data_IF_365154493731
#
_entry.id   IF_365154493731
#
_cell.length_a   1.000
_cell.length_b   1.000
_cell.length_c   1.000
_cell.angle_alpha   90.00
_cell.angle_beta   90.00
_cell.angle_gamma   90.00
#
_symmetry.space_group_name_H-M   'P 1'
#
loop_
_entity.id
_entity.type
_entity.pdbx_description
1 polymer ?
#
# COMPACT_ATOMS: atom_id res chain seq x y z
N UNK A 1 0.72 9.43 -14.12
CA UNK A 1 -0.76 9.41 -12.89
C UNK A 1 -0.32 8.56 -11.38
N UNK A 2 -0.39 9.10 -10.53
CA UNK A 2 0.31 8.48 -9.21
C UNK A 2 -1.13 7.73 -8.35
N UNK A 3 -0.72 6.49 -8.82
CA UNK A 3 -1.77 5.48 -7.79
C UNK A 3 -1.54 5.77 -6.59
N UNK A 4 -0.12 5.47 -6.13
CA UNK A 4 -0.03 5.97 -4.96
C UNK A 4 0.01 6.82 -4.00
N UNK A 5 -0.04 8.05 -4.92
CA UNK A 5 -0.16 9.71 -4.62
C UNK A 5 -1.88 9.64 -3.97
N UNK A 6 -2.86 9.00 -5.08
CA UNK A 6 -4.11 8.69 -5.07
C UNK A 6 -4.66 8.02 -3.25
N UNK A 7 -3.71 7.08 -3.34
CA UNK A 7 -4.27 6.12 -2.21
C UNK A 7 -3.35 6.99 -0.97
N UNK A 8 -2.70 7.77 -0.92
CA UNK A 8 -2.19 8.58 0.10
C UNK A 8 -2.98 9.80 0.32
N UNK A 9 -3.64 9.98 -0.75
CA UNK A 9 -4.26 11.15 -0.36
C UNK A 9 -5.69 10.76 0.50
N UNK A 10 -6.01 9.58 -0.11
CA UNK A 10 -7.13 8.82 0.74
C UNK A 10 -6.54 8.48 1.69
N UNK A 11 -5.93 8.19 2.17
CA UNK A 11 -5.64 7.86 3.68
C UNK A 11 -5.33 9.03 4.47
N UNK A 12 -4.85 9.71 3.90
CA UNK A 12 -4.92 11.18 4.64
C UNK A 12 -6.76 11.58 4.81
N UNK A 13 -7.21 11.89 4.25
CA UNK A 13 -8.74 12.24 4.46
C UNK A 13 -9.46 11.03 5.54
N UNK A 14 -8.94 10.17 5.39
CA UNK A 14 -9.92 8.81 5.85
C UNK A 14 -9.07 9.19 7.57
N UNK A 15 -7.95 9.69 7.94
CA UNK A 15 -7.51 10.03 9.20
C UNK A 15 -7.91 11.09 9.77
N UNK A 16 -8.29 12.21 8.87
CA UNK A 16 -8.83 13.60 9.23
C UNK A 16 -10.57 13.12 9.28
N UNK A 17 -11.31 12.33 8.85
CA UNK A 17 -12.17 11.97 9.33
C UNK A 17 -12.71 11.37 10.13
N UNK A 18 -11.09 10.53 10.67
CA UNK A 18 -11.25 9.44 12.13
C UNK A 18 -11.27 10.33 13.35
N UNK A 19 -10.16 11.93 12.83
CA UNK A 19 -10.34 12.49 14.11
C UNK A 19 -11.45 13.23 14.50
N UNK A 20 -12.52 13.48 13.50
CA UNK A 20 -13.84 14.02 14.25
C UNK A 20 -14.60 13.08 13.96
N UNK A 21 -14.73 11.76 13.65
CA UNK A 21 -15.53 10.93 14.45
C UNK A 21 -15.55 10.87 15.43
N UNK A 22 -17.21 10.48 16.07
CA UNK A 22 -17.15 10.47 17.45
C UNK A 22 -17.25 9.29 18.00
N UNK A 23 -17.60 8.59 17.00
CA UNK A 23 -18.09 6.96 17.38
C UNK A 23 -16.67 6.02 17.07
N UNK A 24 -16.89 5.16 18.30
CA UNK A 24 -15.39 4.80 18.12
C UNK A 24 -15.14 3.74 17.13
N UNK A 25 -16.15 2.87 17.00
CA UNK A 25 -16.19 2.02 15.93
C UNK A 25 -16.32 2.49 14.64
N UNK A 26 -16.53 3.58 14.47
CA UNK A 26 -15.94 3.93 13.20
C UNK A 26 -15.32 4.86 12.99
N UNK A 27 -14.58 5.68 13.96
CA UNK A 27 -12.97 5.93 14.01
C UNK A 27 -12.25 4.80 13.85
N UNK A 28 -12.33 3.79 14.57
CA UNK A 28 -11.58 2.48 13.95
C UNK A 28 -11.65 2.26 12.95
N UNK A 29 -12.42 1.72 12.54
CA UNK A 29 -12.59 1.75 11.09
C UNK A 29 -12.13 2.65 9.64
N UNK A 30 -12.31 3.78 10.01
CA UNK A 30 -11.72 4.89 9.27
C UNK A 30 -9.74 4.68 9.05
N UNK A 31 -9.20 4.29 10.45
CA UNK A 31 -7.92 4.24 11.10
C UNK A 31 -7.24 2.55 9.96
N UNK A 32 -7.75 1.93 10.18
CA UNK A 32 -8.13 0.58 9.25
C UNK A 32 -7.84 0.82 7.97
N UNK A 33 -8.70 1.14 7.38
CA UNK A 33 -8.71 2.04 5.74
C UNK A 33 -7.55 2.63 5.53
N UNK A 34 -7.08 3.72 6.43
CA UNK A 34 -6.08 4.18 6.44
C UNK A 34 -4.82 3.46 6.00
N UNK A 35 -4.78 2.56 6.91
CA UNK A 35 -3.55 1.61 7.14
C UNK A 35 -3.34 0.80 5.66
N UNK A 36 -4.73 0.48 5.45
CA UNK A 36 -4.63 -0.84 4.35
C UNK A 36 -4.11 0.34 2.98
N UNK A 37 -4.81 1.54 2.66
CA UNK A 37 -4.27 2.35 1.56
C UNK A 37 -3.04 2.69 1.42
N UNK A 38 -2.65 3.37 3.02
CA UNK A 38 -0.83 3.78 3.22
C UNK A 38 0.00 2.43 3.17
N UNK A 39 -0.44 1.30 3.38
CA UNK A 39 0.41 0.64 2.73
C UNK A 39 0.53 -0.40 1.39
N UNK A 40 -0.22 0.14 0.99
CA UNK A 40 -0.46 -0.76 -0.85
C UNK A 40 0.15 0.97 -1.35
N UNK A 41 0.11 2.01 -0.96
CA UNK A 41 0.81 2.94 -1.43
C UNK A 41 2.46 2.61 -1.52
N UNK A 42 2.52 2.42 0.03
CA UNK A 42 4.43 2.30 0.00
C UNK A 42 4.39 1.28 -0.79
N UNK A 43 3.82 0.03 -0.88
CA UNK A 43 4.11 -1.32 -1.94
C UNK A 43 3.95 -0.88 -3.31
N UNK A 44 3.19 0.13 -3.72
CA UNK A 44 3.26 0.46 -5.43
C UNK A 44 4.84 1.61 -5.33
N UNK A 45 5.30 2.53 -4.73
CA UNK A 45 6.43 3.16 -4.82
C UNK A 45 7.57 2.64 -4.95
N UNK A 46 7.56 1.62 -3.80
CA UNK A 46 8.03 0.77 -3.77
C UNK A 46 8.86 -0.08 -5.05
N UNK A 47 7.60 -0.42 -5.84
CA UNK A 47 8.06 -1.06 -7.21
C UNK A 47 8.49 0.04 -8.09
N UNK A 48 7.98 1.03 -7.72
CA UNK A 48 8.39 2.56 -9.11
C UNK A 48 9.79 2.71 -8.79
N UNK A 49 10.56 2.53 -7.45
CA UNK A 49 11.45 3.00 -6.97
C UNK A 49 12.55 1.85 -7.85
N UNK A 50 12.41 0.96 -8.00
CA UNK A 50 13.18 -0.03 -8.73
C UNK A 50 13.18 -0.26 -9.97
N UNK A 51 12.63 0.63 -10.51
CA UNK A 51 12.80 1.43 -12.39
C UNK A 51 11.70 -0.34 -13.25
N UNK A 52 9.84 0.09 -12.39
CA UNK A 52 9.38 -0.81 -13.14
C UNK A 52 10.11 -2.09 -13.59
N UNK A 53 9.15 -2.90 -12.32
CA UNK A 53 9.83 -3.92 -12.67
C UNK A 53 8.95 -4.65 -13.37
N UNK A 54 9.40 -5.77 -14.74
CA UNK A 54 8.90 -6.22 -15.70
C UNK A 54 8.12 -7.77 -15.21
N UNK A 55 7.67 -8.53 -16.05
CA UNK A 55 7.14 -9.65 -15.50
C UNK A 55 8.02 -10.69 -15.57
N UNK A 56 9.25 -10.21 -16.30
CA UNK A 56 10.28 -11.07 -16.36
C UNK A 56 11.40 -10.99 -15.16
N UNK A 57 11.27 -9.89 -14.61
CA UNK A 57 11.98 -9.36 -12.81
C UNK A 57 11.20 -10.54 -12.23
N UNK A 58 9.68 -10.52 -11.98
CA UNK A 58 9.01 -10.85 -11.31
C UNK A 58 9.60 -12.73 -11.37
N UNK A 59 9.28 -13.06 -12.31
CA UNK A 59 9.59 -14.53 -12.55
C UNK A 59 11.09 -14.71 -11.79
N UNK A 60 12.24 -14.14 -12.53
CA UNK A 60 13.43 -14.34 -11.28
C UNK A 60 13.15 -14.23 -9.92
N UNK A 61 12.51 -13.58 -9.44
CA UNK A 61 12.75 -13.20 -8.17
C UNK A 61 11.64 -14.58 -7.51
N UNK A 62 10.99 -15.11 -8.03
CA UNK A 62 10.12 -16.65 -8.15
C UNK A 62 10.95 -17.43 -8.25
N UNK A 63 11.56 -17.28 -9.32
CA UNK A 63 12.45 -18.96 -9.56
C UNK A 63 13.73 -18.93 -8.08
N UNK A 64 14.18 -17.48 -8.04
CA UNK A 64 15.10 -17.51 -6.94
C UNK A 64 14.51 -18.24 -5.04
N UNK A 65 13.23 -17.67 -5.33
CA UNK A 65 12.96 -18.36 -4.25
C UNK A 65 12.44 -19.51 -3.84
N UNK A 66 12.09 -20.17 -4.98
CA UNK A 66 11.81 -21.68 -5.52
C UNK A 66 13.64 -22.41 -4.95
N UNK A 67 14.56 -21.63 -5.70
CA UNK A 67 15.71 -22.47 -5.40
C UNK A 67 16.04 -22.29 -3.92
N UNK A 68 16.19 -21.07 -3.39
CA UNK A 68 16.61 -21.47 -2.04
C UNK A 68 15.88 -22.46 -1.04
N UNK A 69 14.56 -22.49 -1.53
CA UNK A 69 13.54 -23.58 -0.85
C UNK A 69 14.02 -25.06 -1.04
N UNK A 70 15.16 -25.02 -1.67
CA UNK A 70 15.46 -26.48 -2.24
C UNK A 70 16.81 -26.60 -1.42
#
# INVERSE_FOLDING_TARGET
MDEAKRLRERATAALNLAKLEEVKEQRASLIVLASIWLETAERLERQGRKGRKTVGDLFELIESADTQLR
#
